data_IF_731360265169
#
_entry.id   IF_731360265169
#
_cell.length_a   1.000
_cell.length_b   1.000
_cell.length_c   1.000
_cell.angle_alpha   90.00
_cell.angle_beta   90.00
_cell.angle_gamma   90.00
#
_symmetry.space_group_name_H-M   'P 1'
#
loop_
_entity.id
_entity.type
_entity.pdbx_description
1 polymer ?
#
# COMPACT_ATOMS: atom_id res chain seq x y z
N UNK A 1 1.60 1.37 -12.16
CA UNK A 1 1.87 1.22 -10.39
C UNK A 1 0.37 0.95 -9.92
N UNK A 2 0.42 0.06 -8.60
CA UNK A 2 -0.67 -0.68 -7.96
C UNK A 2 -0.57 -0.35 -6.55
N UNK A 3 -1.94 0.16 -5.80
CA UNK A 3 -1.92 0.23 -4.89
C UNK A 3 -2.29 -0.74 -3.79
N UNK A 4 -2.23 -1.19 -2.76
CA UNK A 4 -2.77 -2.31 -2.35
C UNK A 4 -2.81 -2.07 -0.77
N UNK A 5 -3.48 -2.39 -0.35
CA UNK A 5 -4.33 -1.63 1.20
C UNK A 5 -5.02 -2.66 1.88
N UNK A 6 -5.56 -2.53 2.88
CA UNK A 6 -6.78 -3.08 3.33
C UNK A 6 -7.65 -2.16 4.40
N UNK A 7 -8.79 -1.95 3.90
CA UNK A 7 -9.56 -0.73 4.66
C UNK A 7 -10.68 -1.22 5.59
N UNK A 8 -11.53 -0.72 6.70
CA UNK A 8 -12.41 -1.43 7.35
C UNK A 8 -13.55 -0.52 6.24
N UNK A 9 -15.05 -0.89 6.69
CA UNK A 9 -16.35 -0.41 6.22
C UNK A 9 -16.39 1.09 6.12
N UNK A 10 -15.30 2.26 6.66
CA UNK A 10 -15.37 3.84 6.21
C UNK A 10 -14.51 4.05 5.65
N UNK A 11 -13.41 3.08 5.12
CA UNK A 11 -12.50 2.90 4.21
C UNK A 11 -11.28 3.31 5.19
N UNK A 12 -10.88 3.41 6.40
CA UNK A 12 -10.43 3.03 7.31
C UNK A 12 -8.42 2.19 7.35
N UNK A 13 -7.80 3.09 7.47
CA UNK A 13 -6.45 2.40 7.22
C UNK A 13 -5.20 2.38 8.14
N UNK A 14 -5.67 3.32 8.96
CA UNK A 14 -4.60 2.92 10.81
C UNK A 14 -4.93 3.48 11.76
N UNK A 15 -4.48 3.59 12.45
CA UNK A 15 -4.63 3.79 14.19
C UNK A 15 -3.14 4.23 14.90
N UNK A 16 -3.19 5.07 15.49
CA UNK A 16 -1.98 5.29 16.59
C UNK A 16 -0.56 4.65 15.65
N UNK A 17 -0.18 5.30 14.71
CA UNK A 17 0.20 4.67 13.84
C UNK A 17 0.99 3.16 13.35
N UNK A 18 0.06 2.53 13.42
CA UNK A 18 -0.13 1.05 12.80
C UNK A 18 -1.38 0.72 12.15
N UNK A 19 -1.58 -0.91 11.94
CA UNK A 19 -2.66 -0.84 11.18
C UNK A 19 -4.06 -0.99 11.76
N UNK A 20 -4.72 -1.19 11.27
CA UNK A 20 -6.06 -1.64 12.19
C UNK A 20 -6.15 -2.88 12.77
N UNK A 21 -5.67 -3.85 12.25
CA UNK A 21 -6.20 -5.70 11.78
C UNK A 21 -5.08 -6.15 11.35
N UNK A 22 -4.89 -7.20 12.57
CA UNK A 22 -3.80 -7.86 12.22
C UNK A 22 -4.61 -9.31 11.64
N UNK A 23 -4.91 -9.53 10.50
CA UNK A 23 -5.41 -10.41 9.60
C UNK A 23 -4.26 -11.96 8.58
N UNK A 24 -4.26 -12.66 9.07
CA UNK A 24 -3.25 -13.97 8.24
C UNK A 24 -3.67 -14.03 7.30
N UNK A 25 -4.88 -14.12 6.74
CA UNK A 25 -5.24 -14.42 5.18
C UNK A 25 -4.97 -12.88 4.52
N UNK A 26 -5.48 -11.70 5.20
CA UNK A 26 -4.90 -10.51 4.67
C UNK A 26 -3.31 -10.47 4.14
N UNK A 27 -2.68 -10.92 5.20
CA UNK A 27 -0.81 -10.97 4.69
C UNK A 27 -0.58 -11.87 4.04
N UNK A 28 -0.93 -13.07 4.21
CA UNK A 28 -0.62 -14.17 2.95
C UNK A 28 -0.94 -13.35 1.28
N UNK A 29 -2.47 -12.62 1.36
CA UNK A 29 -2.56 -11.67 0.53
C UNK A 29 -1.70 -11.06 0.05
N UNK A 30 -0.95 -10.14 0.73
CA UNK A 30 -0.16 -9.10 0.54
C UNK A 30 1.17 -10.11 0.25
N UNK A 31 1.61 -11.21 0.99
CA UNK A 31 3.47 -11.16 0.65
C UNK A 31 3.04 -12.18 -0.67
N UNK A 32 1.58 -12.35 -0.71
CA UNK A 32 1.84 -13.04 -2.18
C UNK A 32 1.56 -12.00 -3.50
N UNK A 33 1.18 -10.96 -3.77
CA UNK A 33 1.49 -9.48 -4.52
C UNK A 33 2.10 -9.19 -4.26
N UNK A 34 3.34 -8.91 -3.93
CA UNK A 34 4.85 -8.37 -3.54
C UNK A 34 5.72 -8.99 -3.16
N UNK A 35 5.69 -10.16 -3.39
CA UNK A 35 6.98 -11.15 -3.09
C UNK A 35 7.61 -11.13 -4.81
N UNK A 36 8.65 -10.91 -4.49
CA UNK A 36 9.78 -10.65 -5.55
C UNK A 36 9.37 -9.25 -6.48
N UNK A 37 8.57 -8.41 -5.89
CA UNK A 37 8.15 -7.27 -6.73
C UNK A 37 9.14 -6.49 -5.90
N UNK A 38 8.55 -4.72 -6.43
CA UNK A 38 8.82 -3.15 -5.89
C UNK A 38 7.95 -3.01 -4.69
N UNK A 39 8.33 -2.25 -3.85
CA UNK A 39 7.43 -1.46 -2.76
C UNK A 39 7.82 -0.46 -2.74
N UNK A 40 6.96 0.78 -2.30
CA UNK A 40 7.11 2.45 -2.33
C UNK A 40 6.40 2.55 -1.18
N UNK A 41 6.71 3.20 -0.15
CA UNK A 41 6.39 3.57 1.18
C UNK A 41 6.91 4.99 1.66
N UNK A 42 6.34 5.41 2.78
CA UNK A 42 6.34 6.69 3.19
C UNK A 42 7.84 5.98 4.68
N UNK A 43 8.51 7.30 4.80
CA UNK A 43 9.41 7.03 6.07
C UNK A 43 8.95 6.00 7.60
N UNK A 44 7.41 6.38 7.47
CA UNK A 44 6.61 6.37 8.93
C UNK A 44 6.46 4.33 8.65
N UNK A 45 5.77 4.11 7.35
CA UNK A 45 5.88 3.01 6.94
C UNK A 45 7.25 1.98 6.96
N UNK A 46 7.87 2.07 7.27
CA UNK A 46 9.23 1.68 6.90
C UNK A 46 9.13 1.52 8.38
N UNK A 47 9.31 2.40 9.44
CA UNK A 47 9.58 2.26 10.94
C UNK A 47 8.36 1.30 11.37
N UNK A 48 7.43 1.20 10.74
CA UNK A 48 6.34 -0.06 11.77
C UNK A 48 6.69 -0.94 11.29
N UNK A 49 7.83 -1.50 10.09
CA UNK A 49 8.26 -2.38 9.98
C UNK A 49 8.35 -3.51 10.61
N UNK A 50 8.55 -4.82 10.83
CA UNK A 50 9.16 -5.82 11.91
C UNK A 50 10.46 -5.39 12.19
N UNK A 51 11.10 -4.81 13.20
CA UNK A 51 12.34 -4.13 13.06
C UNK A 51 12.79 -2.91 12.38
N UNK A 52 12.04 -2.20 12.08
CA UNK A 52 12.26 -0.97 11.27
C UNK A 52 12.73 -1.39 9.51
N UNK A 53 12.99 -2.75 9.45
CA UNK A 53 13.48 -2.87 8.29
C UNK A 53 12.70 -3.43 6.82
N UNK A 54 13.48 -3.28 5.87
CA UNK A 54 12.83 -3.39 4.59
C UNK A 54 12.49 -4.61 4.50
N UNK A 55 11.11 -4.85 3.83
CA UNK A 55 10.59 -6.51 3.52
C UNK A 55 11.57 -6.73 2.56
N UNK A 56 11.74 -8.27 2.71
CA UNK A 56 12.87 -9.60 2.73
C UNK A 56 12.31 -9.59 0.83
N UNK A 57 13.16 -10.02 -0.02
CA UNK A 57 12.70 -10.36 -1.12
C UNK A 57 11.66 -9.61 -2.28
N UNK A 58 11.95 -7.88 -1.97
CA UNK A 58 11.80 -7.37 -2.43
C UNK A 58 12.35 -5.83 -2.89
N UNK A 59 12.17 -4.95 -3.71
CA UNK A 59 12.73 -4.02 -4.11
C UNK A 59 12.11 -2.93 -2.89
N UNK A 60 13.07 -1.64 -2.16
CA UNK A 60 12.23 -1.10 -1.13
C UNK A 60 12.75 0.27 -1.88
N UNK A 61 11.49 1.27 -1.98
CA UNK A 61 11.98 2.56 -2.10
C UNK A 61 10.89 3.04 -1.15
N UNK A 62 11.92 3.94 -0.25
CA UNK A 62 11.40 4.63 0.81
C UNK A 62 11.29 6.23 -0.05
N UNK A 63 10.43 6.93 0.19
CA UNK A 63 10.21 8.23 0.70
C UNK A 63 10.39 9.04 2.04
N UNK A 64 11.75 9.95 2.57
CA UNK A 64 11.92 10.25 3.10
C UNK A 64 12.67 11.57 3.26
N UNK A 65 12.15 12.80 3.16
CA UNK A 65 12.91 14.05 2.67
C UNK A 65 13.77 14.26 4.15
N UNK A 66 14.21 13.82 4.74
CA UNK A 66 15.11 13.60 5.78
C UNK A 66 15.81 12.37 6.41
N UNK A 67 15.42 11.31 5.25
CA UNK A 67 16.65 10.04 5.61
C UNK A 67 17.80 10.44 5.39
N UNK A 68 18.79 9.81 5.36
CA UNK A 68 20.14 9.37 5.50
C UNK A 68 20.30 8.27 4.23
N UNK A 69 21.34 8.67 3.45
CA UNK A 69 21.87 7.81 2.16
C UNK A 69 22.34 6.83 3.31
N UNK A 70 23.20 6.81 4.31
CA UNK A 70 24.11 5.78 5.04
C UNK A 70 23.10 4.18 5.62
N UNK A 71 21.90 4.95 6.34
CA UNK A 71 21.52 4.25 6.68
C UNK A 71 20.41 3.52 5.44
N UNK A 72 19.86 4.34 4.77
CA UNK A 72 19.61 3.51 3.52
C UNK A 72 20.45 2.18 2.98
N UNK A 73 21.57 2.68 2.69
CA UNK A 73 22.54 1.69 2.36
C UNK A 73 22.53 0.62 3.13
N UNK A 74 23.06 0.86 4.74
CA UNK A 74 23.14 -0.10 5.37
C UNK A 74 22.04 -1.41 5.54
N UNK A 75 20.58 -0.76 5.66
CA UNK A 75 19.56 -1.22 5.70
C UNK A 75 19.07 -2.05 4.08
N UNK A 76 19.20 -1.47 3.31
CA UNK A 76 19.48 -1.99 1.98
C UNK A 76 18.05 -1.78 1.21
N UNK A 77 17.91 -0.50 1.05
CA UNK A 77 16.68 -0.02 0.81
C UNK A 77 17.15 1.40 -0.38
N UNK A 78 16.20 1.75 -1.22
CA UNK A 78 16.45 3.19 -2.00
C UNK A 78 15.89 4.05 -1.35
N UNK A 79 16.44 5.31 -1.44
CA UNK A 79 16.00 6.43 -0.36
C UNK A 79 15.50 7.45 -1.33
N UNK A 80 14.41 8.13 -1.54
CA UNK A 80 13.90 9.16 -2.17
C UNK A 80 13.12 9.90 -1.36
N UNK A 81 13.66 11.79 -2.10
CA UNK A 81 13.36 12.46 -1.09
C UNK A 81 12.10 13.46 -1.93
N UNK A 82 11.34 12.77 -2.57
CA UNK A 82 10.01 13.82 -2.71
C UNK A 82 9.44 12.57 -3.82
N UNK A 83 8.14 13.00 -3.92
CA UNK A 83 7.28 12.21 -4.71
C UNK A 83 7.66 12.02 -6.79
N UNK A 84 8.13 13.22 -6.75
CA UNK A 84 8.93 13.52 -8.26
C UNK A 84 10.40 12.39 -8.52
N UNK A 85 10.94 12.74 -7.33
CA UNK A 85 12.25 11.27 -6.94
C UNK A 85 11.62 9.55 -7.13
N UNK A 86 10.93 9.67 -6.42
CA UNK A 86 10.26 8.78 -6.28
C UNK A 86 9.74 8.07 -7.41
N UNK A 87 8.79 8.42 -8.60
CA UNK A 87 8.34 8.45 -9.82
C UNK A 87 9.36 8.08 -10.47
N UNK A 88 10.69 8.52 -10.20
CA UNK A 88 11.49 8.47 -11.56
C UNK A 88 12.14 7.32 -11.28
N UNK A 89 12.35 6.80 -9.92
CA UNK A 89 12.83 5.46 -9.29
C UNK A 89 12.14 4.49 -9.79
N UNK A 90 10.59 4.64 -9.24
CA UNK A 90 9.66 3.59 -9.95
C UNK A 90 9.33 3.16 -11.30
N UNK A 91 9.71 4.45 -11.99
CA UNK A 91 9.68 4.20 -13.55
C UNK A 91 10.94 3.21 -14.31
N UNK A 92 12.12 2.39 -13.61
CA UNK A 92 12.83 1.75 -13.73
C UNK A 92 12.29 0.18 -13.79
N UNK A 93 10.85 -0.07 -13.69
CA UNK A 93 10.62 -0.82 -12.99
C UNK A 93 9.29 -1.30 -13.85
N UNK A 94 8.74 -2.49 -14.43
CA UNK A 94 7.68 -2.67 -15.00
C UNK A 94 6.17 -2.62 -13.97
N UNK A 95 5.23 -1.47 -14.39
CA UNK A 95 4.42 -0.84 -13.95
C UNK A 95 3.27 -1.87 -13.24
N UNK A 96 3.15 -2.67 -13.61
CA UNK A 96 2.19 -3.55 -12.69
C UNK A 96 3.25 -4.45 -11.49
N UNK A 97 4.71 -4.33 -11.41
CA UNK A 97 5.58 -4.50 -10.35
C UNK A 97 5.78 -3.74 -9.52
N UNK A 98 5.29 -2.52 -9.25
CA UNK A 98 5.00 -1.32 -8.45
C UNK A 98 3.85 -1.49 -7.55
N UNK A 99 4.35 -1.59 -6.33
CA UNK A 99 3.36 -1.61 -5.62
C UNK A 99 3.06 -0.27 -4.16
N UNK A 100 2.48 0.40 -3.84
CA UNK A 100 2.19 1.66 -3.40
C UNK A 100 1.63 0.79 -1.66
N UNK A 101 2.28 0.62 -0.71
CA UNK A 101 1.86 0.19 0.26
C UNK A 101 1.62 0.97 1.79
N UNK A 102 2.05 2.25 1.93
CA UNK A 102 1.38 3.11 2.41
C UNK A 102 2.51 4.15 3.14
N UNK A 103 2.24 5.35 3.71
CA UNK A 103 1.14 5.48 4.59
C UNK A 103 -0.28 6.34 4.31
N UNK A 104 -1.19 6.80 4.55
CA UNK A 104 -2.09 7.37 4.32
C UNK A 104 -1.39 8.88 2.84
N UNK A 105 -0.66 9.33 3.60
CA UNK A 105 0.17 10.54 2.43
C UNK A 105 0.41 9.79 1.56
N UNK A 106 1.41 8.71 1.11
CA UNK A 106 1.85 8.14 0.11
C UNK A 106 0.62 7.64 -0.96
N UNK A 107 -0.35 6.71 0.14
CA UNK A 107 -1.91 6.68 -0.89
C UNK A 107 -1.99 7.63 -1.29
N UNK A 108 -2.17 8.62 -0.79
CA UNK A 108 -2.82 9.62 -1.67
C UNK A 108 -2.40 10.63 -2.52
N UNK A 109 -1.35 10.52 -2.42
CA UNK A 109 0.05 11.15 -3.21
C UNK A 109 -0.06 10.47 -4.97
N UNK A 110 0.41 9.27 -4.32
CA UNK A 110 0.07 8.05 -5.77
C UNK A 110 -1.17 7.60 -6.11
N UNK A 111 -2.21 7.42 -5.29
CA UNK A 111 -3.07 6.89 -6.11
C UNK A 111 -3.74 7.57 -7.81
N UNK A 112 -3.46 9.09 -7.96
CA UNK A 112 -3.78 9.35 -9.56
C UNK A 112 -2.63 8.36 -10.29
N UNK A 113 -1.64 7.71 -9.92
CA UNK A 113 -0.58 7.10 -10.65
C UNK A 113 -0.93 6.08 -10.92
N UNK A 114 -1.58 5.30 -10.08
CA UNK A 114 -2.15 4.22 -10.09
C UNK A 114 -3.01 3.30 -10.86
N UNK A 115 -3.03 2.63 -11.76
CA UNK A 115 -4.08 1.98 -12.83
C UNK A 115 -4.93 1.24 -12.25
N UNK A 116 -4.20 0.83 -10.78
CA UNK A 116 -5.15 -0.61 -10.75
C UNK A 116 -5.02 -0.55 -8.27
N UNK A 117 -5.93 -1.14 -8.09
CA UNK A 117 -5.94 -1.08 -6.81
C UNK A 117 -6.38 -2.20 -6.20
N UNK A 118 -5.74 -2.91 -5.19
CA UNK A 118 -5.88 -4.24 -4.59
C UNK A 118 -6.12 -3.84 -3.18
N UNK A 119 -7.63 -4.26 -2.90
CA UNK A 119 -8.05 -3.85 -1.83
C UNK A 119 -8.66 -4.85 -1.01
N UNK A 120 -8.59 -4.70 0.50
CA UNK A 120 -8.91 -6.09 1.19
C UNK A 120 -9.79 -5.28 1.84
N UNK A 121 -11.79 -5.29 1.66
CA UNK A 121 -12.40 -4.73 2.71
C UNK A 121 -12.88 -5.75 3.88
N UNK A 122 -12.60 -5.36 5.08
CA UNK A 122 -13.06 -5.74 6.37
C UNK A 122 -14.04 -5.26 6.51
N UNK A 123 -15.27 -6.37 7.05
CA UNK A 123 -16.12 -6.07 7.14
C UNK A 123 -16.54 -5.55 9.18
N UNK A 124 -15.88 -4.51 9.26
CA UNK A 124 -15.83 -4.07 10.47
C UNK A 124 -15.72 -2.34 11.02
N UNK A 125 -15.43 -1.82 12.00
CA UNK A 125 -15.14 -0.39 11.79
C UNK A 125 -14.21 -0.93 13.33
N UNK A 126 -13.12 -0.44 12.51
CA UNK A 126 -11.54 -0.38 13.51
C UNK A 126 -11.41 0.60 14.04
N UNK A 127 -11.76 1.81 13.96
CA UNK A 127 -11.83 3.35 14.80
C UNK A 127 -10.84 4.01 14.49
N UNK A 128 -10.94 4.01 12.88
CA UNK A 128 -9.52 4.47 12.28
C UNK A 128 -9.27 6.02 12.41
N UNK A 129 -7.86 6.27 12.35
CA UNK A 129 -7.69 8.01 12.23
C UNK A 129 -6.97 8.24 11.00
N UNK A 130 -6.41 7.47 10.17
CA UNK A 130 -6.49 7.72 8.89
C UNK A 130 -7.17 6.94 7.91
N UNK A 131 -7.17 7.24 6.78
CA UNK A 131 -8.33 6.68 5.85
C UNK A 131 -7.77 7.03 4.37
N UNK A 132 -8.41 5.69 3.68
CA UNK A 132 -7.91 5.90 2.25
C UNK A 132 -9.36 6.65 1.51
N UNK A 133 -8.82 6.57 0.72
CA UNK A 133 -9.62 7.26 -0.88
C UNK A 133 -11.34 5.91 -0.87
N UNK A 134 -12.25 6.42 -0.88
CA UNK A 134 -13.56 5.82 -1.43
C UNK A 134 -13.40 5.75 -2.70
N UNK A 135 -12.84 4.37 -3.02
CA UNK A 135 -13.43 4.20 -4.55
C UNK A 135 -14.38 4.14 -4.86
N UNK A 136 -15.25 3.21 -4.22
CA UNK A 136 -16.50 3.31 -4.78
C UNK A 136 -17.72 4.22 -5.62
N UNK A 137 -16.74 5.66 -4.37
CA UNK A 137 -17.06 7.12 -5.03
C UNK A 137 -16.93 8.03 -6.23
N UNK A 138 -15.73 7.42 -6.74
CA UNK A 138 -14.95 8.07 -7.49
C UNK A 138 -15.35 7.19 -9.13
N UNK A 139 -15.59 8.43 -9.69
CA UNK A 139 -16.11 8.04 -11.37
C UNK A 139 -14.97 7.02 -11.94
N UNK A 140 -13.54 7.39 -12.03
CA UNK A 140 -13.06 7.07 -12.60
C UNK A 140 -11.85 5.52 -12.16
N UNK A 141 -12.62 5.05 -10.79
CA UNK A 141 -11.93 3.79 -10.84
C UNK A 141 -13.48 2.81 -10.59
N UNK A 142 -13.44 2.00 -10.95
CA UNK A 142 -14.25 0.27 -11.12
C UNK A 142 -14.29 -0.56 -10.76
N UNK A 143 -14.40 -1.21 -9.79
CA UNK A 143 -14.42 -2.53 -9.42
C UNK A 143 -14.77 -3.45 -10.34
N UNK A 144 -13.38 -4.22 -10.61
CA UNK A 144 -13.54 -5.38 -11.81
C UNK A 144 -13.63 -6.79 -10.68
N UNK A 145 -12.96 -6.70 -9.75
CA UNK A 145 -12.86 -8.07 -9.02
C UNK A 145 -13.45 -8.20 -8.02
N UNK A 146 -14.47 -9.23 -7.44
CA UNK A 146 -14.17 -9.33 -5.65
C UNK A 146 -14.52 -10.67 -5.23
N UNK A 147 -14.05 -11.10 -4.62
CA UNK A 147 -14.04 -12.74 -4.04
C UNK A 147 -15.18 -12.63 -3.04
N UNK A 148 -15.07 -13.69 -2.83
CA UNK A 148 -16.09 -14.38 -1.85
C UNK A 148 -16.07 -14.33 -0.66
N UNK A 149 -16.47 -14.33 0.26
CA UNK A 149 -16.02 -13.71 1.48
C UNK A 149 -15.22 -14.68 2.30
N UNK A 150 -14.43 -14.15 3.09
CA UNK A 150 -13.32 -15.49 3.71
C UNK A 150 -13.75 -14.65 5.27
N UNK A 151 -13.44 -15.63 6.20
CA UNK A 151 -13.70 -15.60 7.82
C UNK A 151 -12.21 -15.80 8.30
N UNK A 152 -11.36 -14.69 8.46
CA UNK A 152 -10.05 -15.07 9.18
C UNK A 152 -10.49 -14.36 10.06
N UNK A 153 -9.55 -14.43 11.47
CA UNK A 153 -9.06 -14.15 13.06
C UNK A 153 -10.00 -13.19 13.41
N UNK A 154 -11.12 -13.92 13.07
CA UNK A 154 -12.54 -13.12 13.75
C UNK A 154 -13.19 -12.10 13.32
N UNK A 155 -12.83 -12.58 11.63
CA UNK A 155 -13.42 -11.12 11.04
C UNK A 155 -14.01 -11.48 9.81
N UNK A 156 -14.67 -11.07 8.61
CA UNK A 156 -14.88 -11.47 7.79
C UNK A 156 -14.71 -10.05 6.92
N UNK A 157 -13.83 -10.58 5.46
CA UNK A 157 -12.87 -10.00 4.24
C UNK A 157 -13.38 -10.26 3.08
N UNK A 158 -13.05 -9.17 2.07
CA UNK A 158 -13.63 -9.91 0.86
C UNK A 158 -11.99 -8.91 0.16
N UNK A 159 -11.79 -9.87 -1.26
CA UNK A 159 -9.89 -9.27 -2.01
C UNK A 159 -11.05 -8.74 -2.99
N UNK A 160 -10.72 -7.16 -3.05
CA UNK A 160 -11.39 -6.42 -4.10
C UNK A 160 -10.13 -6.05 -5.20
N UNK A 161 -10.46 -6.10 -6.41
CA UNK A 161 -9.53 -5.15 -7.11
C UNK A 161 -10.36 -4.31 -8.00
N UNK A 162 -9.73 -2.83 -8.08
CA UNK A 162 -10.26 -1.54 -9.18
C UNK A 162 -9.46 -1.47 -9.95
N UNK A 163 -10.03 -0.79 -11.06
CA UNK A 163 -9.43 -0.34 -12.30
C UNK A 163 -9.27 1.13 -12.59
N UNK A 164 -8.35 1.74 -12.63
CA UNK A 164 -8.68 3.10 -12.87
C UNK A 164 -8.10 3.89 -14.35
N UNK A 165 -9.40 4.19 -14.82
CA UNK A 165 -9.90 4.39 -16.13
C UNK A 165 -8.77 5.42 -16.77
N UNK A 166 -8.06 6.50 -16.29
CA UNK A 166 -7.45 7.68 -16.40
C UNK A 166 -6.50 8.10 -15.11
N UNK A 167 -5.56 6.55 -15.19
CA UNK A 167 -4.11 7.03 -14.19
C UNK A 167 -2.84 7.85 -15.42
N UNK A 168 -2.78 8.48 -14.38
CA UNK A 168 -1.22 10.12 -14.49
C UNK A 168 -0.49 9.15 -15.32
N UNK A 169 0.78 9.85 -16.22
CA UNK A 169 1.33 8.94 -16.69
C UNK A 169 2.78 8.90 -15.74
#
# INVERSE_FOLDING_TARGET
>A
MISIVAVDKHWGIGKNNGLLFDIKADMRHFVEHTRGKVVVMGSNTLRSLPGGMPLKNRVNIVLDPEGSEKDASAKGYTLVRSPEELLRAAANYPKDEVYVIGGGMMYRTLLPYCDKAVVTKVDADGGAQVFYENLDARPEWTLAEESAPVCDSGYTLSFCTSRNSSPLP
#
